data_IF_536075308720
#
_entry.id   IF_536075308720
#
_cell.length_a   1.000
_cell.length_b   1.000
_cell.length_c   1.000
_cell.angle_alpha   90.00
_cell.angle_beta   90.00
_cell.angle_gamma   90.00
#
_symmetry.space_group_name_H-M   'P 1'
#
loop_
_entity.id
_entity.type
_entity.pdbx_description
1 polymer ?
#
# COMPACT_ATOMS: atom_id res chain seq x y z
N UNK A 1 6.83 -21.62 -11.83
CA UNK A 1 5.85 -20.61 -11.63
C UNK A 1 5.83 -19.48 -12.76
N UNK A 2 4.68 -20.03 -13.69
CA UNK A 2 4.35 -19.77 -14.60
C UNK A 2 3.60 -17.85 -14.45
N UNK A 3 4.49 -17.15 -14.13
CA UNK A 3 4.11 -15.79 -13.64
C UNK A 3 3.66 -14.93 -14.52
N UNK A 4 1.89 -14.88 -14.43
CA UNK A 4 1.09 -14.09 -15.18
C UNK A 4 0.96 -13.41 -15.46
N UNK A 5 1.55 -12.07 -15.83
CA UNK A 5 1.52 -10.52 -15.97
C UNK A 5 -0.03 -10.10 -16.45
N UNK A 6 -0.80 -9.33 -15.60
CA UNK A 6 -2.10 -9.29 -16.14
C UNK A 6 -2.45 -7.67 -16.59
N UNK A 7 -3.21 -7.25 -17.62
CA UNK A 7 -3.20 -5.86 -17.79
C UNK A 7 -4.06 -4.80 -16.61
N UNK A 8 -3.66 -3.81 -15.68
CA UNK A 8 -4.14 -3.14 -15.30
C UNK A 8 -5.27 -2.56 -15.61
N UNK A 9 -5.55 -2.59 -16.64
CA UNK A 9 -7.08 -1.76 -17.47
C UNK A 9 -7.86 -2.95 -17.89
N UNK A 10 -7.55 -3.79 -18.06
CA UNK A 10 -8.42 -4.69 -18.99
C UNK A 10 -8.53 -6.34 -18.45
N UNK A 11 -7.70 -6.71 -17.04
CA UNK A 11 -7.26 -7.73 -16.92
C UNK A 11 -6.58 -9.03 -17.38
N UNK A 12 -6.55 -8.96 -18.97
CA UNK A 12 -6.37 -9.81 -19.68
C UNK A 12 -5.03 -9.99 -19.44
N UNK A 13 -4.34 -11.40 -19.32
CA UNK A 13 -2.90 -12.08 -19.37
C UNK A 13 -2.22 -11.58 -20.66
N UNK A 14 -0.84 -10.76 -19.96
CA UNK A 14 -0.32 -10.60 -21.32
C UNK A 14 0.76 -11.68 -21.63
N UNK A 15 0.65 -12.38 -22.45
CA UNK A 15 1.86 -13.27 -23.45
C UNK A 15 2.45 -13.27 -24.11
N UNK A 16 1.80 -11.77 -24.71
CA UNK A 16 2.58 -11.75 -26.08
C UNK A 16 3.83 -10.35 -25.79
N UNK A 17 3.94 -9.49 -24.76
CA UNK A 17 5.46 -8.81 -24.61
C UNK A 17 6.51 -9.74 -24.05
N UNK A 18 7.40 -9.11 -24.58
CA UNK A 18 9.00 -9.58 -23.98
C UNK A 18 9.38 -8.97 -22.48
N UNK A 19 9.55 -10.18 -21.91
CA UNK A 19 9.91 -9.49 -20.52
C UNK A 19 11.81 -9.39 -20.38
N UNK A 20 12.37 -8.17 -19.78
CA UNK A 20 11.50 -6.69 -19.31
C UNK A 20 10.59 -6.08 -20.76
N UNK A 21 9.24 -5.60 -19.52
CA UNK A 21 9.00 -5.01 -20.82
C UNK A 21 9.47 -3.80 -21.65
N UNK A 22 9.24 -3.48 -22.44
CA UNK A 22 9.79 -2.37 -23.01
C UNK A 22 9.16 -0.86 -22.22
N UNK A 23 9.26 0.72 -22.46
CA UNK A 23 8.87 1.29 -21.75
C UNK A 23 7.81 1.44 -22.32
N UNK A 24 7.20 1.31 -23.68
CA UNK A 24 6.17 1.88 -24.77
C UNK A 24 5.55 0.49 -24.80
N UNK A 25 5.67 -0.66 -23.93
CA UNK A 25 5.24 -1.98 -24.10
C UNK A 25 3.24 -1.88 -24.10
N UNK A 26 2.51 -2.34 -24.53
CA UNK A 26 0.87 -2.07 -24.90
C UNK A 26 0.08 -3.74 -24.51
N UNK A 27 -0.76 -3.67 -24.07
CA UNK A 27 -1.66 -4.48 -24.07
C UNK A 27 -2.33 -4.46 -25.57
N UNK A 28 -2.47 -5.71 -26.11
CA UNK A 28 -3.03 -6.07 -27.62
C UNK A 28 -4.62 -5.94 -27.29
N UNK A 29 -5.17 -6.16 -26.72
CA UNK A 29 -6.59 -5.87 -26.73
C UNK A 29 -7.09 -4.71 -26.10
N UNK A 30 -6.41 -3.84 -25.09
CA UNK A 30 -7.16 -2.64 -24.75
C UNK A 30 -5.84 -1.57 -24.92
N UNK A 31 -4.90 -1.83 -25.83
CA UNK A 31 -3.98 -0.68 -25.77
C UNK A 31 -2.96 0.14 -24.77
N UNK A 32 -3.64 -0.16 -23.76
CA UNK A 32 -3.17 0.08 -22.36
C UNK A 32 -1.74 0.29 -22.70
N UNK A 33 -1.21 1.12 -21.85
CA UNK A 33 0.71 1.15 -21.53
C UNK A 33 0.51 0.07 -20.46
N UNK A 34 1.95 -0.91 -20.46
CA UNK A 34 1.94 -1.81 -19.40
C UNK A 34 3.11 -1.27 -18.97
N UNK A 35 3.89 -0.48 -18.85
CA UNK A 35 5.08 0.10 -18.27
C UNK A 35 4.69 1.71 -17.87
N UNK A 36 4.09 1.16 -16.80
CA UNK A 36 2.89 2.72 -16.33
C UNK A 36 2.85 2.33 -14.71
N UNK A 37 2.94 3.45 -14.40
CA UNK A 37 2.45 3.73 -12.34
C UNK A 37 1.89 3.04 -12.38
N UNK A 38 0.46 2.50 -12.89
CA UNK A 38 -0.62 1.64 -12.26
C UNK A 38 0.10 0.18 -12.47
N UNK A 39 0.66 -0.09 -13.08
CA UNK A 39 1.20 -1.74 -13.26
C UNK A 39 2.53 -1.79 -12.50
N UNK A 40 3.09 -0.74 -11.83
CA UNK A 40 3.93 -0.73 -10.96
C UNK A 40 3.70 -1.85 -9.65
N UNK A 41 4.91 -2.61 -8.32
CA UNK A 41 4.74 -2.83 -7.91
C UNK A 41 4.46 -2.14 -6.25
N UNK A 42 4.72 -0.93 -6.57
CA UNK A 42 4.85 0.77 -5.43
C UNK A 42 3.83 1.10 -5.54
N UNK A 43 2.83 0.99 -6.86
CA UNK A 43 2.00 1.80 -6.91
C UNK A 43 0.66 1.88 -6.14
N UNK A 44 0.28 2.99 -5.30
CA UNK A 44 -0.55 2.86 -3.82
C UNK A 44 -1.15 4.41 -4.22
N UNK A 45 -2.77 4.28 -4.59
CA UNK A 45 -3.49 5.15 -4.73
C UNK A 45 -4.25 5.71 -3.45
N UNK A 46 -4.06 4.65 -2.49
CA UNK A 46 -3.95 5.65 -1.01
C UNK A 46 -2.82 6.84 -0.71
N UNK A 47 -1.72 6.90 -0.89
CA UNK A 47 -1.04 7.62 -0.42
C UNK A 47 -0.87 9.31 -1.53
N UNK A 48 -0.80 10.60 -0.36
CA UNK A 48 -0.96 11.37 -1.40
C UNK A 48 0.12 11.72 -2.39
N UNK A 49 0.70 10.74 -2.63
CA UNK A 49 1.65 10.66 -3.83
C UNK A 49 1.70 9.41 -4.60
N UNK A 50 0.78 8.72 -4.54
CA UNK A 50 0.42 7.55 -5.18
C UNK A 50 1.39 6.53 -4.88
N UNK A 51 2.93 6.61 -4.39
CA UNK A 51 3.92 5.98 -4.73
C UNK A 51 4.23 5.15 -3.05
N UNK A 52 4.53 3.94 -3.23
CA UNK A 52 4.93 3.36 -1.57
C UNK A 52 6.74 3.63 -1.35
N UNK A 53 7.33 3.86 -2.29
CA UNK A 53 8.25 3.96 -1.97
C UNK A 53 9.22 5.39 -2.46
N UNK A 54 9.53 5.99 -1.14
CA UNK A 54 9.83 7.98 -0.66
C UNK A 54 10.59 8.27 -1.96
N UNK A 55 11.89 7.52 -2.11
CA UNK A 55 12.73 7.94 -3.44
C UNK A 55 12.29 8.41 -4.78
N UNK A 56 11.24 7.56 -5.01
CA UNK A 56 10.34 7.63 -6.48
C UNK A 56 10.37 8.68 -6.86
N UNK A 57 10.70 9.44 -8.22
CA UNK A 57 9.86 10.42 -8.62
C UNK A 57 8.32 9.98 -8.75
N UNK A 58 7.75 11.54 -8.68
CA UNK A 58 6.59 11.25 -8.71
C UNK A 58 5.89 12.03 -10.39
N UNK A 59 5.63 11.25 -10.61
CA UNK A 59 4.82 11.12 -12.01
C UNK A 59 3.58 11.10 -12.32
N UNK A 60 2.72 12.93 -12.84
CA UNK A 60 2.08 13.31 -12.75
C UNK A 60 0.86 12.10 -13.63
N UNK A 61 0.84 11.88 -14.87
CA UNK A 61 0.10 10.41 -15.59
C UNK A 61 0.67 9.45 -15.11
N UNK A 62 -0.72 8.91 -13.98
CA UNK A 62 0.25 7.50 -13.96
C UNK A 62 -0.83 6.50 -14.99
N UNK A 63 -1.20 6.28 -15.62
CA UNK A 63 -1.70 5.13 -16.99
C UNK A 63 -0.71 5.29 -18.22
N UNK A 64 0.15 6.65 -18.64
CA UNK A 64 1.58 6.27 -19.63
C UNK A 64 2.50 5.75 -18.89
N UNK A 65 3.41 5.78 -20.08
CA UNK A 65 4.96 5.33 -20.06
C UNK A 65 5.57 6.07 -18.92
N UNK A 66 6.25 5.18 -18.02
CA UNK A 66 6.86 5.57 -17.02
C UNK A 66 8.27 5.72 -16.98
N UNK A 67 8.98 6.25 -16.85
CA UNK A 67 10.79 6.42 -17.32
C UNK A 67 11.28 6.54 -15.09
N UNK A 68 10.41 5.97 -14.39
CA UNK A 68 10.93 6.32 -12.87
C UNK A 68 11.68 4.78 -12.95
N UNK A 69 13.45 5.36 -12.34
CA UNK A 69 13.86 4.17 -11.98
C UNK A 69 13.62 3.15 -11.22
N UNK A 70 12.77 3.68 -10.57
CA UNK A 70 12.12 2.44 -9.04
C UNK A 70 11.23 1.66 -9.49
N UNK A 71 10.80 1.89 -11.13
CA UNK A 71 9.72 0.92 -11.64
C UNK A 71 10.14 -1.04 -11.62
N UNK A 72 9.21 -1.23 -11.05
CA UNK A 72 9.22 -2.98 -10.59
C UNK A 72 7.63 -3.62 -11.09
N UNK A 73 7.98 -4.05 -12.52
CA UNK A 73 6.63 -4.99 -12.83
C UNK A 73 6.10 -5.67 -12.03
N UNK A 74 4.20 -5.31 -11.36
CA UNK A 74 4.08 -6.20 -10.58
C UNK A 74 3.52 -7.80 -11.59
N UNK A 75 4.32 -8.69 -10.75
CA UNK A 75 4.19 -10.13 -11.57
C UNK A 75 2.95 -10.83 -11.08
N UNK A 76 2.16 -10.72 -10.15
CA UNK A 76 1.15 -11.10 -9.33
C UNK A 76 0.07 -9.42 -8.97
N UNK A 77 -1.08 -10.30 -10.11
CA UNK A 77 -2.00 -9.67 -8.67
C UNK A 77 -2.74 -10.52 -7.96
N UNK A 78 -2.06 -10.36 -7.05
CA UNK A 78 -2.86 -10.76 -5.88
C UNK A 78 -4.03 -10.65 -5.82
N UNK A 79 -5.38 -11.60 -5.62
CA UNK A 79 -6.55 -11.03 -5.94
C UNK A 79 -6.69 -9.95 -4.71
N UNK A 80 -7.57 -9.62 -5.04
CA UNK A 80 -7.74 -7.99 -3.84
C UNK A 80 -8.06 -8.35 -2.65
N UNK A 81 -6.84 -9.06 -1.68
CA UNK A 81 -6.91 -10.45 -1.07
C UNK A 81 -8.43 -10.31 -0.35
N UNK A 82 -9.03 -11.29 -0.79
CA UNK A 82 -9.86 -12.03 0.16
C UNK A 82 -8.87 -12.47 1.31
N UNK A 83 -9.75 -11.58 1.99
CA UNK A 83 -9.51 -10.92 3.20
C UNK A 83 -9.60 -12.67 4.10
N UNK A 84 -8.07 -13.50 3.96
CA UNK A 84 -7.92 -14.45 5.04
C UNK A 84 -8.57 -14.52 6.04
N UNK A 85 -9.64 -15.53 6.39
CA UNK A 85 -10.00 -14.84 7.56
C UNK A 85 -9.04 -14.46 9.07
N UNK A 86 -9.21 -13.34 9.38
CA UNK A 86 -8.61 -12.84 10.07
C UNK A 86 -8.08 -13.74 11.41
N UNK A 87 -6.83 -14.54 10.91
CA UNK A 87 -6.01 -15.29 12.26
C UNK A 87 -6.13 -14.08 13.38
N UNK A 88 -6.83 -14.77 14.30
CA UNK A 88 -6.69 -13.42 15.75
C UNK A 88 -5.78 -12.84 15.87
N UNK A 89 -4.71 -12.41 15.26
CA UNK A 89 -3.78 -11.44 15.31
C UNK A 89 -3.27 -11.15 16.89
N UNK A 90 -4.56 -10.79 17.62
CA UNK A 90 -4.94 -10.32 18.84
C UNK A 90 -4.01 -11.26 19.93
N UNK A 91 -4.41 -12.82 19.33
CA UNK A 91 -3.74 -13.85 20.68
C UNK A 91 -2.48 -13.65 20.67
N UNK A 92 -1.85 -13.26 19.08
CA UNK A 92 -0.22 -14.07 18.66
C UNK A 92 0.47 -12.63 19.28
N UNK A 93 -0.15 -11.39 18.87
CA UNK A 93 0.52 -10.18 19.79
C UNK A 93 0.22 -10.28 20.78
N UNK A 94 -0.48 -10.75 21.58
CA UNK A 94 -0.83 -10.70 23.08
C UNK A 94 0.67 -11.70 23.60
N UNK A 95 0.70 -12.84 23.05
CA UNK A 95 1.69 -13.70 23.40
C UNK A 95 3.48 -13.55 23.69
N UNK A 96 3.06 -12.23 21.92
CA UNK A 96 4.76 -11.54 22.04
C UNK A 96 4.63 -10.25 22.93
N UNK A 97 3.83 -9.75 23.21
CA UNK A 97 4.21 -8.71 23.92
C UNK A 97 3.86 -8.81 25.31
N UNK A 98 3.25 -9.86 25.84
CA UNK A 98 2.68 -10.27 26.66
C UNK A 98 1.63 -9.41 27.50
N UNK A 99 1.09 -9.16 27.50
CA UNK A 99 -0.59 -7.99 27.99
C UNK A 99 -1.20 -8.94 29.04
N UNK A 100 -1.14 -9.93 28.94
CA UNK A 100 -1.73 -11.00 30.01
C UNK A 100 -1.23 -10.87 31.23
N UNK A 101 0.46 -10.61 31.69
CA UNK A 101 1.43 -10.54 32.66
C UNK A 101 1.39 -8.71 33.25
N UNK A 102 0.20 -7.98 33.69
CA UNK A 102 0.16 -7.33 34.51
C UNK A 102 0.20 -5.94 33.83
N UNK A 103 -1.11 -6.25 32.82
CA UNK A 103 -1.56 -4.46 32.64
C UNK A 103 -2.72 -4.33 33.48
N UNK A 104 -2.40 -3.64 34.93
CA UNK A 104 -3.43 -2.93 35.84
C UNK A 104 -4.16 -2.35 34.64
N UNK A 105 -5.34 -2.61 34.86
CA UNK A 105 -6.43 -1.62 34.26
C UNK A 105 -5.73 -0.41 34.47
N UNK A 106 -6.06 1.03 33.03
CA UNK A 106 -5.42 1.70 33.37
C UNK A 106 -7.02 2.56 34.09
N UNK A 107 -6.79 3.31 35.11
CA UNK A 107 -7.88 3.71 35.96
C UNK A 107 -8.58 5.05 34.74
N UNK A 108 -10.28 4.51 34.94
CA UNK A 108 -11.23 5.38 33.79
C UNK A 108 -11.02 6.79 33.82
N UNK A 109 -10.20 7.08 34.20
CA UNK A 109 -9.74 8.83 34.03
C UNK A 109 -8.43 9.21 33.57
N UNK A 110 -8.24 7.94 32.04
CA UNK A 110 -7.51 8.47 31.95
C UNK A 110 -7.32 9.66 30.60
N UNK A 111 -8.62 10.05 30.17
CA UNK A 111 -9.25 10.82 29.76
C UNK A 111 -9.15 12.55 30.22
N UNK A 112 -9.49 12.58 31.38
CA UNK A 112 -9.43 13.84 32.75
C UNK A 112 -8.21 13.69 32.82
N UNK A 113 -7.43 12.70 33.19
CA UNK A 113 -5.80 13.35 33.03
C UNK A 113 -5.22 13.96 32.22
N UNK A 114 -5.42 13.77 31.40
CA UNK A 114 -4.89 14.47 29.71
C UNK A 114 -5.71 15.84 29.53
N UNK A 115 -6.74 16.11 29.75
CA UNK A 115 -7.38 17.54 29.50
C UNK A 115 -6.88 18.18 31.02
N UNK A 116 -6.57 17.75 31.82
CA UNK A 116 -5.67 18.77 33.00
C UNK A 116 -4.26 18.77 32.96
N UNK A 117 -3.95 17.83 31.85
CA UNK A 117 -2.04 18.81 31.78
C UNK A 117 -1.91 19.32 30.62
N UNK A 118 -3.58 19.41 29.12
CA UNK A 118 -3.56 19.85 28.33
C UNK A 118 -4.19 21.66 28.37
N UNK A 119 -4.81 21.62 29.93
CA UNK A 119 -5.51 23.18 30.02
C UNK A 119 -4.57 23.83 30.72
N UNK A 120 -3.81 24.33 30.42
CA UNK A 120 -3.15 25.64 31.27
C UNK A 120 -4.84 27.08 31.77
N UNK A 121 -4.33 27.28 33.08
CA UNK A 121 -4.93 28.30 33.23
C UNK A 121 -4.57 29.55 32.46
N UNK A 122 -5.52 30.07 32.17
CA UNK A 122 -5.66 31.38 30.86
C UNK A 122 -5.51 32.70 31.75
N UNK A 123 -4.31 33.15 32.57
CA UNK A 123 -3.97 34.15 33.03
C UNK A 123 -4.00 34.81 31.82
N UNK A 124 -4.65 35.83 31.98
CA UNK A 124 -4.98 37.25 31.37
C UNK A 124 -4.55 38.35 32.08
N UNK A 125 -4.06 39.01 31.58
CA UNK A 125 -3.52 40.30 31.96
C UNK A 125 -5.23 41.53 31.59
#
# INVERSE_FOLDING_TARGET
>A
MSNSLQCWQCGTAVTDQPLPLSTYAECRPCRAQLHCCRQCQHYNPRLRVDCDEPRAESHSEREKANFCDWFKLRREFGEPGEKAPSVDHKAELNALFGTDAGVTETPSNSHTQLDDLFTAPSDDP
#
